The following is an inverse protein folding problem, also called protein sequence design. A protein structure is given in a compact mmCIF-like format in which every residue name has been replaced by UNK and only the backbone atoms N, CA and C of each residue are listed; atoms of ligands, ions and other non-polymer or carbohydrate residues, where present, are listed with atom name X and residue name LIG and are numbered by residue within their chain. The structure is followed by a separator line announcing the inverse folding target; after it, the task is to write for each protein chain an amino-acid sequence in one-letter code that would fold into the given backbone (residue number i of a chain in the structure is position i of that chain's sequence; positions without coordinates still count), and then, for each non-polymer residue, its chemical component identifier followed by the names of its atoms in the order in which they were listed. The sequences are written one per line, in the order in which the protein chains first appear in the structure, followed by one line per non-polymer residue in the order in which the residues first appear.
data_IF_719305191646
#
_entry.id   IF_719305191646
#
_cell.length_a   1.000
_cell.length_b   1.000
_cell.length_c   1.000
_cell.angle_alpha   90.00
_cell.angle_beta   90.00
_cell.angle_gamma   90.00
#
_symmetry.space_group_name_H-M   'P 1'
#
loop_
_entity.id
_entity.type
_entity.pdbx_description
1 polymer ?
#
# COMPACT_ATOMS: atom_id res chain seq x y z
N UNK A 1 22.19 3.29 4.48
CA UNK A 1 20.96 2.33 5.54
C UNK A 1 20.47 3.28 6.36
N UNK A 2 21.08 4.30 7.12
CA UNK A 2 20.90 4.83 8.24
C UNK A 2 19.90 6.27 7.86
N UNK A 3 19.78 6.43 6.61
CA UNK A 3 19.03 7.58 5.72
C UNK A 3 17.60 6.80 5.78
N UNK A 4 17.77 5.34 4.90
CA UNK A 4 16.39 4.33 5.16
C UNK A 4 15.34 4.68 6.00
N UNK A 5 16.68 4.36 7.53
CA UNK A 5 15.47 3.98 8.25
C UNK A 5 14.65 5.76 8.85
N UNK A 6 15.44 6.91 8.56
CA UNK A 6 14.78 8.06 9.15
C UNK A 6 14.05 8.29 8.26
N UNK A 7 13.92 7.79 6.96
CA UNK A 7 12.85 8.49 6.40
C UNK A 7 11.32 7.37 6.13
N UNK A 8 11.97 6.31 6.87
CA UNK A 8 10.87 4.83 6.97
C UNK A 8 10.17 5.78 8.62
N UNK A 9 10.59 6.10 9.22
CA UNK A 9 9.90 7.21 10.62
C UNK A 9 9.41 8.18 10.69
N UNK A 10 9.45 9.05 9.53
CA UNK A 10 9.33 10.44 9.18
C UNK A 10 8.20 10.65 8.85
N UNK A 11 7.42 11.13 9.82
CA UNK A 11 6.02 11.70 10.34
C UNK A 11 4.89 12.33 9.09
N UNK A 12 6.40 12.94 8.26
CA UNK A 12 5.71 13.98 7.28
C UNK A 12 5.07 12.51 6.30
N UNK A 13 5.92 11.76 6.04
CA UNK A 13 5.99 11.07 4.76
C UNK A 13 4.51 10.01 5.16
N UNK A 14 4.35 9.49 6.50
CA UNK A 14 2.99 8.87 7.08
C UNK A 14 2.18 9.90 6.68
N UNK A 15 2.09 11.46 6.97
CA UNK A 15 0.43 12.11 6.37
C UNK A 15 0.30 12.11 5.32
N UNK A 16 1.43 12.10 4.45
CA UNK A 16 1.23 12.28 2.70
C UNK A 16 0.78 10.95 2.14
N UNK A 17 1.22 9.84 3.10
CA UNK A 17 0.72 8.54 2.70
C UNK A 17 -0.57 8.32 3.33
N UNK A 18 -1.19 8.46 4.24
CA UNK A 18 -2.69 8.97 4.74
C UNK A 18 -3.71 9.31 3.97
N UNK A 19 -2.60 10.92 3.32
CA UNK A 19 -3.64 11.81 2.42
C UNK A 19 -4.17 10.69 1.09
N UNK A 20 -3.34 10.48 0.34
CA UNK A 20 -3.28 9.46 -0.99
C UNK A 20 -4.21 8.15 -0.79
N UNK A 21 -3.56 7.56 0.87
CA UNK A 21 -4.90 6.85 0.55
C UNK A 21 -5.93 6.95 0.58
N UNK A 22 -6.48 7.84 1.48
CA UNK A 22 -7.57 8.86 1.73
C UNK A 22 -8.52 8.71 -0.20
N UNK A 23 -7.39 9.56 -0.99
CA UNK A 23 -7.50 9.76 -2.28
C UNK A 23 -8.15 8.89 -2.97
N UNK A 24 -7.18 7.66 -2.97
CA UNK A 24 -7.24 6.87 -3.65
C UNK A 24 -8.66 6.05 -3.39
N UNK A 25 -8.66 6.09 -2.46
CA UNK A 25 -9.89 4.83 -1.75
C UNK A 25 -11.09 5.34 -2.34
N UNK A 26 -11.52 6.60 -2.13
CA UNK A 26 -12.75 7.38 -2.93
C UNK A 26 -13.17 7.29 -4.45
N UNK A 27 -11.58 7.70 -4.82
CA UNK A 27 -11.64 7.91 -6.58
C UNK A 27 -11.39 6.56 -7.20
N UNK A 28 -11.01 5.71 -6.42
CA UNK A 28 -10.48 4.73 -7.29
C UNK A 28 -11.19 3.31 -6.67
N UNK A 29 -10.74 3.04 -5.84
CA UNK A 29 -11.55 1.63 -5.02
C UNK A 29 -13.20 1.68 -5.01
N UNK A 30 -13.57 2.68 -4.83
CA UNK A 30 -14.93 2.94 -4.77
C UNK A 30 -15.80 3.13 -6.08
N UNK A 31 -15.03 3.19 -7.28
CA UNK A 31 -15.23 2.99 -8.54
C UNK A 31 -14.52 2.22 -9.30
N UNK A 32 -13.93 1.32 -9.01
CA UNK A 32 -13.31 0.12 -9.54
C UNK A 32 -13.87 -1.01 -9.45
N UNK A 33 -14.42 -1.40 -10.80
CA UNK A 33 -14.82 -2.70 -10.95
C UNK A 33 -14.02 -4.10 -10.87
N UNK A 34 -12.63 -3.79 -10.98
CA UNK A 34 -11.79 -4.87 -10.84
C UNK A 34 -11.85 -5.17 -9.37
N UNK A 35 -11.94 -4.12 -8.55
CA UNK A 35 -11.51 -3.99 -6.80
C UNK A 35 -13.17 -4.57 -6.34
N UNK A 36 -14.46 -4.46 -6.99
CA UNK A 36 -15.66 -4.82 -7.07
C UNK A 36 -15.45 -6.88 -7.23
N UNK A 37 -15.13 -6.89 -8.00
CA UNK A 37 -14.99 -8.49 -8.83
C UNK A 37 -14.42 -8.95 -7.67
N UNK A 38 -13.28 -8.40 -7.02
CA UNK A 38 -12.23 -9.08 -6.20
C UNK A 38 -13.39 -9.18 -5.09
N UNK A 39 -13.68 -8.36 -4.34
CA UNK A 39 -14.85 -8.27 -3.39
C UNK A 39 -15.64 -9.77 -3.42
N UNK A 40 -16.13 -9.33 -4.26
CA UNK A 40 -17.45 -10.58 -4.62
C UNK A 40 -17.09 -12.17 -4.30
N UNK A 41 -15.79 -12.40 -5.16
CA UNK A 41 -15.12 -13.32 -5.04
C UNK A 41 -14.66 -13.74 -3.83
N UNK A 42 -14.02 -12.41 -2.81
CA UNK A 42 -13.51 -12.59 -1.57
C UNK A 42 -15.06 -13.65 -0.73
N UNK A 43 -16.02 -12.45 -0.52
CA UNK A 43 -17.02 -12.94 -0.07
C UNK A 43 -18.14 -14.61 -0.23
N UNK A 44 -17.76 -14.39 -1.52
CA UNK A 44 -18.02 -15.85 -2.29
C UNK A 44 -17.26 -17.10 -1.57
N UNK A 45 -15.77 -16.98 -1.41
CA UNK A 45 -15.05 -17.69 -0.93
C UNK A 45 -15.02 -17.99 0.44
N UNK A 46 -15.37 -16.92 1.09
CA UNK A 46 -15.79 -17.11 2.56
C UNK A 46 -17.00 -17.66 3.06
N UNK A 47 -17.79 -17.29 2.47
CA UNK A 47 -19.59 -18.58 2.65
C UNK A 47 -19.34 -20.01 2.17
N UNK A 48 -18.33 -19.94 1.23
CA UNK A 48 -17.50 -21.70 1.16
C UNK A 48 -17.21 -22.31 2.06
N UNK A 49 -16.17 -21.76 2.64
CA UNK A 49 -15.28 -22.01 4.30
C UNK A 49 -16.18 -21.99 4.92
N UNK A 50 -17.29 -21.19 5.29
CA UNK A 50 -18.27 -21.23 5.85
C UNK A 50 -19.16 -22.61 6.17
N UNK A 51 -19.08 -22.94 5.43
CA UNK A 51 -20.14 -24.01 5.07
C UNK A 51 -19.72 -25.51 5.50
N UNK A 52 -18.58 -25.54 5.51
CA UNK A 52 -17.68 -26.23 6.00
C UNK A 52 -17.95 -26.06 7.36
N UNK A 53 -18.47 -25.21 8.27
CA UNK A 53 -18.74 -25.15 9.66
C UNK A 53 -19.49 -25.25 10.25
N UNK A 54 -19.55 -26.60 10.98
CA UNK A 54 -20.73 -27.00 11.67
C UNK A 54 -21.78 -25.63 12.48
N UNK A 55 -22.98 -25.95 12.46
CA UNK A 55 -24.21 -24.88 12.76
C UNK A 55 -23.57 -23.77 13.69
N UNK A 56 -23.46 -25.00 15.29
CA UNK A 56 -23.00 -24.60 16.61
C UNK A 56 -21.68 -23.90 16.79
N UNK A 57 -21.10 -23.67 15.72
CA UNK A 57 -19.77 -23.06 15.92
C UNK A 57 -19.76 -21.65 14.65
N UNK A 58 -20.46 -21.65 13.75
CA UNK A 58 -20.85 -20.69 12.76
C UNK A 58 -20.67 -19.25 13.32
N UNK A 59 -21.21 -19.05 14.31
CA UNK A 59 -21.24 -17.77 14.46
C UNK A 59 -19.68 -17.82 15.22
N UNK A 60 -19.02 -18.52 15.81
CA UNK A 60 -17.55 -17.95 16.75
C UNK A 60 -16.83 -18.31 15.18
N UNK A 61 -16.82 -18.83 14.29
CA UNK A 61 -15.95 -18.92 13.06
C UNK A 61 -15.95 -17.91 12.41
N UNK A 62 -17.25 -17.30 12.24
CA UNK A 62 -17.60 -16.15 11.29
C UNK A 62 -17.11 -14.35 11.97
N UNK A 63 -17.07 -14.32 13.37
CA UNK A 63 -16.23 -13.55 14.13
C UNK A 63 -14.91 -13.83 14.09
N UNK A 64 -14.20 -14.94 14.02
CA UNK A 64 -12.73 -15.10 14.30
C UNK A 64 -11.95 -14.71 12.78
N UNK A 65 -13.07 -15.18 11.95
CA UNK A 65 -12.81 -14.36 10.40
C UNK A 65 -12.48 -13.17 10.16
N UNK A 66 -13.64 -12.56 10.79
CA UNK A 66 -13.96 -11.25 10.10
C UNK A 66 -12.84 -10.68 11.38
N UNK A 67 -12.42 -10.69 12.57
CA UNK A 67 -11.28 -10.58 13.15
C UNK A 67 -9.96 -10.46 12.83
N UNK A 68 -9.87 -11.44 12.34
CA UNK A 68 -8.83 -11.89 11.55
C UNK A 68 -8.64 -11.02 9.98
N UNK A 69 -9.68 -10.78 9.38
CA UNK A 69 -9.42 -10.32 8.10
C UNK A 69 -9.63 -8.97 8.42
N UNK A 70 -10.37 -8.26 9.25
CA UNK A 70 -10.55 -6.47 9.39
C UNK A 70 -9.28 -6.38 10.56
N UNK A 71 -8.75 -6.56 11.27
CA UNK A 71 -7.69 -6.53 12.27
C UNK A 71 -6.31 -6.46 12.19
N UNK A 72 -6.34 -8.06 11.71
CA UNK A 72 -4.91 -8.27 11.59
C UNK A 72 -4.18 -8.35 9.85
N UNK A 73 -4.86 -8.65 9.43
CA UNK A 73 -4.86 -8.96 7.82
C UNK A 73 -4.79 -7.19 7.46
N UNK A 74 -5.47 -6.23 7.40
CA UNK A 74 -5.90 -4.92 7.19
C UNK A 74 -4.27 -4.23 7.43
N UNK A 75 -4.31 -4.50 9.05
CA UNK A 75 -3.24 -3.71 9.63
C UNK A 75 -2.27 -4.05 8.93
N UNK A 76 -1.50 -5.32 9.20
CA UNK A 76 -0.79 -5.66 8.39
C UNK A 76 -0.17 -5.50 6.38
N UNK A 77 -1.50 -5.44 5.71
CA UNK A 77 -1.24 -4.48 4.56
C UNK A 77 -1.37 -2.92 4.48
N UNK A 78 -1.66 -2.81 5.68
CA UNK A 78 -1.48 -1.30 5.87
C UNK A 78 -0.27 -0.57 6.07
N UNK A 79 0.55 -1.91 7.04
CA UNK A 79 1.82 -1.64 7.16
C UNK A 79 2.47 -1.57 6.33
N UNK A 80 2.78 -2.53 5.54
CA UNK A 80 3.52 -2.81 3.85
C UNK A 80 3.01 -1.23 3.15
N UNK A 81 1.81 -1.18 2.75
CA UNK A 81 1.57 -0.18 1.79
C UNK A 81 2.28 0.88 2.24
N UNK A 82 2.29 1.24 3.16
CA UNK A 82 3.29 2.46 3.69
C UNK A 82 4.59 2.70 3.71
N UNK A 83 4.93 1.54 3.95
CA UNK A 83 6.73 1.52 3.87
C UNK A 83 6.61 1.32 2.62
N UNK A 84 6.09 0.32 1.68
CA UNK A 84 6.25 0.50 0.10
C UNK A 84 6.24 2.10 -0.38
N UNK A 85 5.14 2.48 -0.15
CA UNK A 85 5.39 3.85 -0.49
C UNK A 85 6.32 4.77 -0.31
N UNK A 86 7.01 4.76 0.95
CA UNK A 86 8.14 5.62 1.96
C UNK A 86 9.11 5.18 1.04
N UNK A 87 9.55 3.93 0.55
CA UNK A 87 10.72 3.31 -0.06
C UNK A 87 10.38 3.97 -1.66
N UNK A 88 9.08 4.18 -2.33
CA UNK A 88 9.10 4.36 -3.59
C UNK A 88 9.31 6.36 -3.53
N UNK A 89 8.92 6.81 -2.43
CA UNK A 89 9.40 8.59 -2.67
C UNK A 89 11.30 8.43 -2.06
N UNK A 90 11.41 7.67 -1.94
CA UNK A 90 13.28 7.32 -1.51
C UNK A 90 13.69 6.95 -2.95
N UNK A 91 12.99 6.24 -3.65
CA UNK A 91 13.63 6.00 -4.56
C UNK A 91 13.54 6.72 -6.14
N UNK A 92 12.50 7.39 -5.96
CA UNK A 92 12.15 8.50 -6.71
C UNK A 92 13.48 9.78 -6.82
N UNK A 93 13.03 10.52 -5.38
CA UNK A 93 14.41 11.26 -4.92
C UNK A 93 15.36 10.89 -5.55
N UNK A 94 15.90 9.57 -5.31
CA UNK A 94 17.71 9.49 -5.63
C UNK A 94 17.15 9.15 -6.99
N UNK A 95 16.45 8.82 -8.19
CA UNK A 95 16.36 9.30 -9.60
C UNK A 95 16.49 10.44 -10.13
N UNK A 96 15.57 10.98 -9.11
CA UNK A 96 15.75 12.64 -9.62
C UNK A 96 16.98 13.37 -9.49
N UNK A 97 17.84 13.03 -8.62
CA UNK A 97 19.10 13.41 -8.22
C UNK A 97 20.40 12.77 -9.34
N UNK A 98 20.13 11.48 -9.67
CA UNK A 98 20.95 10.68 -10.30
C UNK A 98 20.70 11.77 -12.38
N UNK A 99 19.29 11.73 -12.60
CA UNK A 99 19.08 12.93 -13.71
C UNK A 99 19.26 14.08 -13.75
N UNK A 100 19.56 15.06 -12.24
CA UNK A 100 20.07 16.33 -12.07
C UNK A 100 21.73 16.03 -12.47
N UNK A 101 22.26 15.11 -11.76
CA UNK A 101 23.91 14.97 -12.01
C UNK A 101 24.04 14.56 -13.62
N UNK A 102 23.46 13.82 -14.10
CA UNK A 102 23.88 13.76 -15.87
C UNK A 102 23.58 14.86 -16.11
N UNK A 103 22.17 15.67 -16.40
CA UNK A 103 21.79 16.95 -16.88
C UNK A 103 23.11 17.85 -16.65
N UNK A 104 23.95 18.12 -15.17
CA UNK A 104 24.88 18.89 -15.04
C UNK A 104 26.12 18.60 -15.89
N UNK A 105 26.63 17.10 -15.85
CA UNK A 105 27.56 16.30 -17.64
C UNK A 105 27.19 17.05 -18.43
N UNK A 106 26.11 16.77 -18.69
CA UNK A 106 25.96 17.13 -20.37
C UNK A 106 25.74 18.92 -20.33
N UNK A 107 25.66 19.69 -19.92
CA UNK A 107 25.63 21.06 -19.62
C UNK A 107 27.35 21.45 -19.90
N UNK A 108 27.96 20.80 -18.57
CA UNK A 108 29.45 20.87 -18.85
C UNK A 108 30.01 20.88 -19.87
N UNK A 109 29.92 19.84 -20.26
CA UNK A 109 30.26 19.46 -21.83
C UNK A 109 30.10 20.47 -23.09
N UNK A 110 28.54 20.68 -22.84
CA UNK A 110 28.38 21.61 -23.91
C UNK A 110 29.08 23.03 -24.01
N UNK A 111 29.19 23.46 -22.48
CA UNK A 111 29.76 24.76 -22.36
C UNK A 111 31.40 24.85 -22.41
N UNK A 112 31.96 23.28 -22.48
CA UNK A 112 33.59 23.39 -22.41
C UNK A 112 33.83 22.97 -24.26
N UNK A 113 32.75 22.48 -24.82
CA UNK A 113 32.91 22.11 -26.18
C UNK A 113 33.16 23.47 -27.48
#
# INVERSE_FOLDING_TARGET
MKDMEGFLNCSILDEIFETRQEEFSHKVIETSEDYMKLREETETRLKSILNYVPAEHYKAVEKDIDDFLFDNFLGMAEFWNRNYYKLGFIDGMNVKKEMSEIMEVELNEISNG
#
